data_IF_903159679792
#
_entry.id   IF_903159679792
#
_cell.length_a   1.000
_cell.length_b   1.000
_cell.length_c   1.000
_cell.angle_alpha   90.00
_cell.angle_beta   90.00
_cell.angle_gamma   90.00
#
_symmetry.space_group_name_H-M   'P 1'
#
loop_
_entity.id
_entity.type
_entity.pdbx_description
1 polymer ?
#
# COMPACT_ATOMS: atom_id res chain seq x y z
N UNK A 1 -5.86 23.28 -36.98
CA UNK A 1 -6.97 22.57 -36.40
C UNK A 1 -7.77 23.40 -34.98
N UNK A 2 -9.37 23.59 -36.21
CA UNK A 2 -9.52 24.71 -35.13
C UNK A 2 -10.35 23.64 -34.31
N UNK A 3 -10.78 24.52 -32.90
CA UNK A 3 -11.13 24.08 -31.41
C UNK A 3 -12.50 23.77 -31.71
N UNK A 4 -12.79 22.17 -31.72
CA UNK A 4 -14.67 22.37 -31.18
C UNK A 4 -15.34 22.08 -29.55
N UNK A 5 -16.07 22.15 -29.59
CA UNK A 5 -16.88 21.83 -28.47
C UNK A 5 -17.20 20.30 -28.21
N UNK A 6 -16.61 20.25 -27.04
CA UNK A 6 -17.20 18.51 -26.60
C UNK A 6 -17.99 18.61 -25.31
N UNK A 7 -18.50 17.72 -25.36
CA UNK A 7 -19.47 17.30 -23.97
C UNK A 7 -18.35 17.20 -22.67
N UNK A 8 -18.83 17.27 -21.63
CA UNK A 8 -18.36 16.71 -20.76
C UNK A 8 -18.43 14.98 -19.88
N UNK A 9 -17.98 14.52 -20.89
CA UNK A 9 -18.08 12.50 -20.62
C UNK A 9 -16.59 12.31 -20.78
N UNK A 10 -16.78 10.90 -20.19
CA UNK A 10 -15.49 10.20 -20.11
C UNK A 10 -14.91 10.29 -21.75
N UNK A 11 -13.84 10.70 -22.39
CA UNK A 11 -13.31 10.30 -23.61
C UNK A 11 -12.64 8.61 -23.87
N UNK A 12 -13.72 7.93 -24.86
CA UNK A 12 -13.49 6.67 -25.03
C UNK A 12 -12.05 5.98 -25.89
N UNK A 13 -11.48 6.98 -26.93
CA UNK A 13 -10.04 6.75 -27.31
C UNK A 13 -9.18 7.14 -26.43
N UNK A 14 -8.10 6.24 -26.44
CA UNK A 14 -7.17 6.41 -25.72
C UNK A 14 -5.88 7.31 -25.68
N UNK A 15 -5.85 7.75 -27.26
CA UNK A 15 -4.63 8.70 -27.79
C UNK A 15 -4.95 10.11 -27.34
N UNK A 16 -6.69 10.40 -27.32
CA UNK A 16 -6.82 11.58 -27.05
C UNK A 16 -7.35 11.66 -25.91
N UNK A 17 -7.63 10.68 -24.88
CA UNK A 17 -7.41 10.97 -23.28
C UNK A 17 -6.08 11.16 -22.49
N UNK A 18 -5.38 10.72 -22.79
CA UNK A 18 -3.74 11.20 -23.00
C UNK A 18 -3.81 12.15 -23.21
N UNK A 19 -3.81 12.88 -24.75
CA UNK A 19 -3.59 14.10 -25.44
C UNK A 19 -3.90 15.13 -24.54
N UNK A 20 -5.24 14.72 -23.82
CA UNK A 20 -6.09 15.74 -23.29
C UNK A 20 -5.99 15.85 -22.01
N UNK A 21 -5.51 14.69 -21.04
CA UNK A 21 -4.84 14.87 -19.54
C UNK A 21 -3.96 16.01 -19.87
N UNK A 22 -2.84 15.23 -20.56
CA UNK A 22 -1.59 16.70 -20.95
C UNK A 22 -2.30 18.06 -20.91
N UNK A 23 -2.92 18.31 -22.09
CA UNK A 23 -2.99 19.73 -22.65
C UNK A 23 -3.67 20.61 -21.19
N UNK A 24 -4.91 19.56 -20.77
CA UNK A 24 -5.76 19.77 -19.39
C UNK A 24 -4.75 20.19 -17.96
N UNK A 25 -4.32 19.31 -18.17
CA UNK A 25 -3.64 19.19 -16.30
C UNK A 25 -2.65 20.72 -16.54
N UNK A 26 -1.47 20.95 -17.44
CA UNK A 26 -0.95 21.96 -18.23
C UNK A 26 -2.02 23.32 -17.81
N UNK A 27 -2.52 23.30 -18.62
CA UNK A 27 -3.89 24.77 -18.76
C UNK A 27 -4.14 24.98 -16.65
N UNK A 28 -4.80 23.93 -16.38
CA UNK A 28 -5.00 23.63 -14.92
C UNK A 28 -3.83 24.12 -13.84
N UNK A 29 -2.68 23.88 -14.04
CA UNK A 29 -1.80 24.38 -13.38
C UNK A 29 -1.06 25.26 -13.77
N UNK A 30 -1.42 25.88 -14.88
CA UNK A 30 -1.26 27.41 -15.27
C UNK A 30 -2.30 28.31 -14.34
N UNK A 31 -3.48 28.09 -14.48
CA UNK A 31 -4.66 28.90 -14.20
C UNK A 31 -4.39 28.64 -12.12
N UNK A 32 -4.01 27.64 -11.62
CA UNK A 32 -3.36 27.35 -10.25
C UNK A 32 -2.31 28.63 -9.48
N UNK A 33 -0.96 28.45 -10.68
CA UNK A 33 -0.44 29.27 -10.49
C UNK A 33 -1.11 30.54 -10.86
N UNK A 34 -1.58 31.68 -11.37
CA UNK A 34 -2.25 32.85 -11.90
C UNK A 34 -3.14 33.38 -10.58
N UNK A 35 -3.50 32.16 -10.10
CA UNK A 35 -4.55 32.41 -8.97
C UNK A 35 -3.93 32.61 -7.42
N UNK A 36 -3.01 31.80 -7.26
CA UNK A 36 -2.02 32.01 -6.33
C UNK A 36 -0.80 33.40 -6.63
N UNK A 37 -0.55 33.69 -7.55
CA UNK A 37 -0.09 35.33 -8.01
C UNK A 37 -0.91 36.09 -7.85
N UNK A 38 -1.87 36.34 -8.24
CA UNK A 38 -3.23 37.36 -8.24
C UNK A 38 -3.86 37.67 -6.83
N UNK A 39 -4.17 36.67 -6.42
CA UNK A 39 -4.96 36.56 -4.83
C UNK A 39 -4.20 36.47 -3.33
N UNK A 40 -3.02 36.22 -3.86
CA UNK A 40 -1.73 35.85 -3.22
C UNK A 40 -2.29 34.52 -2.50
N UNK A 41 -3.08 33.66 -3.07
CA UNK A 41 -3.90 32.18 -2.44
C UNK A 41 -2.91 30.69 -2.29
N UNK A 42 -3.03 30.72 -1.31
CA UNK A 42 -2.29 28.45 -0.93
C UNK A 42 -3.24 27.99 -1.55
N UNK A 43 -2.54 27.40 -2.32
CA UNK A 43 -3.13 26.33 -3.40
C UNK A 43 -2.57 25.15 -3.39
N UNK A 44 -3.11 23.72 -3.31
CA UNK A 44 -2.63 22.45 -4.14
C UNK A 44 -3.40 22.13 -4.85
N UNK A 45 -2.74 21.31 -5.97
CA UNK A 45 -3.71 20.68 -7.18
C UNK A 45 -2.50 19.49 -7.39
N UNK A 46 -3.54 18.00 -6.77
CA UNK A 46 -3.17 17.11 -7.19
C UNK A 46 -3.79 16.37 -8.74
N UNK A 47 -3.19 15.80 -9.47
CA UNK A 47 -3.96 14.85 -10.69
C UNK A 47 -3.20 13.46 -10.88
N UNK A 48 -4.14 12.42 -11.14
CA UNK A 48 -3.19 11.06 -11.28
C UNK A 48 -3.77 11.11 -13.01
N UNK A 49 -2.96 10.57 -13.67
CA UNK A 49 -2.97 10.16 -14.93
C UNK A 49 -4.07 8.56 -14.85
N UNK A 50 -4.66 8.72 -16.28
CA UNK A 50 -4.48 7.07 -16.21
C UNK A 50 -3.74 5.81 -16.25
N UNK A 51 -2.51 5.98 -16.18
CA UNK A 51 -2.15 5.30 -15.73
C UNK A 51 -1.35 5.08 -14.54
N UNK A 52 -1.67 5.83 -13.18
CA UNK A 52 -2.11 6.33 -11.89
C UNK A 52 -0.87 7.04 -11.93
N UNK A 53 -0.32 7.69 -12.72
CA UNK A 53 0.91 8.11 -12.30
C UNK A 53 0.18 9.67 -11.92
N UNK A 54 0.97 10.34 -10.56
CA UNK A 54 0.67 11.56 -9.83
C UNK A 54 1.67 12.80 -10.65
N UNK A 55 0.76 13.70 -10.18
CA UNK A 55 0.72 15.28 -11.08
C UNK A 55 0.64 16.04 -9.58
N UNK A 56 1.81 17.14 -9.54
CA UNK A 56 0.65 18.02 -8.57
C UNK A 56 1.93 19.45 -9.27
N UNK A 57 0.88 20.40 -8.07
CA UNK A 57 1.23 21.32 -8.27
C UNK A 57 0.74 22.87 -7.08
N UNK A 58 1.51 23.14 -6.10
CA UNK A 58 1.40 23.87 -4.80
C UNK A 58 2.55 24.96 -4.60
N UNK A 59 1.31 26.09 -3.99
CA UNK A 59 2.17 27.05 -3.66
C UNK A 59 1.73 27.65 -2.57
N UNK A 60 2.97 27.48 -1.15
CA UNK A 60 3.90 27.49 -1.59
C UNK A 60 4.49 26.63 -2.09
N UNK A 61 4.24 24.72 -1.76
CA UNK A 61 4.15 23.82 -1.70
C UNK A 61 2.94 22.78 -1.67
N UNK A 62 2.57 21.87 -2.38
CA UNK A 62 1.80 20.75 -1.78
C UNK A 62 2.09 20.47 -0.26
N UNK A 63 2.86 20.37 -0.01
CA UNK A 63 3.25 19.48 1.72
C UNK A 63 2.65 20.34 2.53
N UNK A 64 2.82 21.92 2.31
CA UNK A 64 2.91 23.24 3.27
C UNK A 64 0.89 23.12 2.93
N UNK A 65 0.65 22.96 2.20
CA UNK A 65 -0.77 23.55 1.83
C UNK A 65 -1.55 22.07 2.28
N UNK A 66 -1.35 20.73 2.36
CA UNK A 66 -2.01 19.73 2.93
C UNK A 66 -1.60 19.74 4.22
N UNK A 67 -0.49 19.83 4.23
CA UNK A 67 -0.65 20.42 5.95
C UNK A 67 -1.36 20.95 7.09
N UNK A 68 -1.78 22.22 6.55
CA UNK A 68 -2.35 23.19 6.70
C UNK A 68 -4.09 22.99 6.74
N UNK A 69 -4.13 22.18 5.82
CA UNK A 69 -5.50 21.20 5.88
C UNK A 69 -5.87 20.14 6.60
N UNK A 70 -4.85 19.65 6.46
CA UNK A 70 -4.98 18.30 7.83
C UNK A 70 -4.86 18.89 9.16
N UNK A 71 -4.53 19.69 9.36
CA UNK A 71 -3.91 20.87 11.08
C UNK A 71 -5.38 21.31 11.26
N UNK A 72 -6.07 21.94 10.00
CA UNK A 72 -7.08 22.50 10.60
C UNK A 72 -8.27 21.28 10.86
N UNK A 73 -8.44 21.02 12.14
CA UNK A 73 -9.82 20.94 12.70
C UNK A 73 -11.24 21.13 11.80
N UNK A 74 -11.65 19.89 12.14
CA UNK A 74 -12.76 20.47 11.38
C UNK A 74 -13.72 21.34 11.87
N UNK A 75 -13.74 22.78 11.62
CA UNK A 75 -14.50 23.80 11.87
C UNK A 75 -15.91 23.67 11.44
N UNK A 76 -16.66 23.25 12.48
CA UNK A 76 -17.93 22.28 13.46
C UNK A 76 -19.08 23.79 12.36
N UNK A 77 -19.21 23.03 11.29
CA UNK A 77 -20.22 23.19 10.42
C UNK A 77 -20.85 22.61 9.34
N UNK A 78 -21.62 21.64 9.59
CA UNK A 78 -21.82 20.48 8.97
C UNK A 78 -21.63 19.03 8.87
N UNK A 79 -22.18 17.61 10.02
CA UNK A 79 -21.90 16.17 9.95
C UNK A 79 -21.59 16.39 11.43
N UNK A 80 -22.14 15.59 11.98
CA UNK A 80 -22.07 15.14 13.61
C UNK A 80 -21.56 13.34 13.31
N UNK A 81 -20.06 13.19 12.77
CA UNK A 81 -20.02 11.64 12.10
C UNK A 81 -18.73 12.02 12.43
N UNK A 82 -17.54 12.56 13.38
CA UNK A 82 -16.12 12.29 13.28
C UNK A 82 -15.53 11.95 14.48
N UNK A 83 -16.35 11.64 15.18
CA UNK A 83 -15.70 12.11 17.00
C UNK A 83 -14.84 10.78 17.57
N UNK A 84 -15.87 9.23 16.63
CA UNK A 84 -15.56 8.18 16.72
C UNK A 84 -14.39 7.70 16.04
N UNK A 85 -14.22 7.88 14.87
CA UNK A 85 -13.13 7.84 13.83
C UNK A 85 -11.66 8.50 14.12
N UNK A 86 -11.50 9.34 14.97
CA UNK A 86 -10.22 9.76 15.71
C UNK A 86 -10.15 9.05 16.89
N UNK A 87 -11.08 8.53 17.63
CA UNK A 87 -10.10 7.73 18.87
C UNK A 87 -9.66 6.18 18.26
N UNK A 88 -10.83 5.89 17.51
CA UNK A 88 -10.43 4.46 16.67
C UNK A 88 -8.68 4.63 16.45
N UNK A 89 -8.71 5.46 15.57
CA UNK A 89 -7.10 5.71 14.71
C UNK A 89 -6.19 5.83 15.73
N UNK A 90 -6.10 6.88 16.71
CA UNK A 90 -5.31 6.60 17.59
C UNK A 90 -4.90 5.48 18.67
N UNK A 91 -6.29 4.77 19.03
CA UNK A 91 -5.91 3.45 19.39
C UNK A 91 -6.07 2.33 18.37
N UNK A 92 -5.68 1.74 16.82
CA UNK A 92 -5.02 1.33 16.12
C UNK A 92 -3.66 2.08 15.94
N UNK A 93 -3.16 2.55 16.33
CA UNK A 93 -1.80 3.25 15.99
C UNK A 93 -0.68 2.90 17.47
N UNK A 94 -1.91 2.93 18.95
CA UNK A 94 -1.40 2.12 19.95
C UNK A 94 -0.98 0.50 19.51
N UNK A 95 -2.10 0.47 19.13
CA UNK A 95 -1.90 -1.65 19.06
C UNK A 95 -0.51 -1.82 17.82
N UNK A 96 -0.60 -0.75 16.80
CA UNK A 96 0.19 -1.50 16.16
C UNK A 96 1.89 -1.09 16.43
N UNK A 97 2.14 -0.33 17.61
CA UNK A 97 3.05 0.32 18.39
C UNK A 97 3.11 -0.49 19.21
N UNK A 98 2.45 -1.07 20.11
CA UNK A 98 2.34 -2.69 20.98
C UNK A 98 3.03 -3.89 19.91
N UNK A 99 2.42 -4.07 19.04
CA UNK A 99 2.74 -5.17 18.02
C UNK A 99 4.10 -5.16 17.84
N UNK A 100 4.40 -3.90 17.70
CA UNK A 100 5.74 -3.82 16.68
C UNK A 100 6.44 -4.21 17.92
N UNK A 101 6.70 -3.78 19.29
CA UNK A 101 7.52 -3.78 20.53
C UNK A 101 7.13 -5.24 20.76
N UNK A 102 6.40 -6.07 20.90
CA UNK A 102 6.28 -7.11 20.93
C UNK A 102 7.21 -7.96 20.09
N UNK A 103 7.12 -7.62 18.92
CA UNK A 103 7.36 -8.62 17.66
C UNK A 103 9.19 -8.15 17.84
N UNK A 104 9.61 -7.19 18.19
CA UNK A 104 11.07 -6.57 18.39
C UNK A 104 11.92 -7.28 19.60
N UNK A 105 10.90 -7.51 20.95
CA UNK A 105 11.17 -8.30 21.97
C UNK A 105 11.65 -10.08 21.27
N UNK A 106 10.50 -10.49 20.58
CA UNK A 106 10.68 -11.66 20.32
C UNK A 106 11.54 -12.27 19.17
N UNK A 107 12.05 -11.42 18.08
CA UNK A 107 13.10 -11.49 17.58
C UNK A 107 14.10 -11.11 18.23
N UNK A 108 14.80 -10.36 19.42
CA UNK A 108 15.45 -10.15 20.36
C UNK A 108 15.96 -11.57 21.17
N UNK A 109 14.52 -12.23 21.78
CA UNK A 109 14.96 -13.67 22.45
C UNK A 109 15.31 -14.73 21.08
N UNK A 110 15.14 -14.68 20.22
CA UNK A 110 15.02 -15.64 18.59
C UNK A 110 16.62 -16.01 18.56
N UNK A 111 17.00 -14.31 18.77
CA UNK A 111 18.28 -14.37 18.50
C UNK A 111 19.78 -14.69 19.09
N UNK A 112 18.85 -14.15 21.01
CA UNK A 112 19.64 -14.76 21.93
C UNK A 112 19.55 -16.70 21.83
N UNK A 113 18.08 -17.42 21.66
CA UNK A 113 18.13 -18.60 21.82
C UNK A 113 19.87 -19.20 20.72
N UNK A 114 19.41 -19.00 19.43
CA UNK A 114 20.27 -18.69 18.17
C UNK A 114 21.87 -18.63 18.65
N UNK A 115 22.08 -17.53 19.70
CA UNK A 115 23.53 -17.82 19.80
C UNK A 115 23.68 -18.66 21.18
N UNK A 116 22.71 -19.12 22.02
CA UNK A 116 22.63 -19.54 22.56
C UNK A 116 22.89 -21.15 22.67
N UNK A 117 22.65 -21.67 21.02
CA UNK A 117 22.42 -23.16 20.49
C UNK A 117 23.53 -23.08 19.51
N UNK A 118 24.24 -22.07 19.40
CA UNK A 118 25.75 -21.94 18.89
C UNK A 118 26.91 -22.34 19.41
N UNK A 119 26.86 -21.36 20.95
CA UNK A 119 27.81 -21.48 21.83
C UNK A 119 27.85 -22.94 22.75
N UNK A 120 26.68 -23.85 22.92
CA UNK A 120 26.28 -24.89 23.50
C UNK A 120 26.71 -26.51 22.29
N UNK A 121 27.36 -25.65 21.36
CA UNK A 121 28.12 -26.86 20.37
C UNK A 121 27.51 -28.03 20.06
N UNK A 122 26.45 -28.08 19.76
CA UNK A 122 25.50 -29.05 19.04
C UNK A 122 26.20 -29.93 18.07
N UNK A 123 27.48 -29.90 18.18
CA UNK A 123 28.32 -31.21 16.46
C UNK A 123 27.89 -32.16 17.28
N UNK A 124 27.86 -32.51 18.75
CA UNK A 124 27.34 -34.46 18.67
C UNK A 124 26.35 -34.09 20.01
N UNK A 125 25.32 -35.02 19.65
CA UNK A 125 24.18 -35.33 20.24
C UNK A 125 22.81 -34.63 20.23
N UNK A 126 22.18 -35.36 19.07
CA UNK A 126 21.14 -36.27 19.02
C UNK A 126 20.66 -36.96 17.64
N UNK A 127 21.48 -38.08 17.68
CA UNK A 127 20.19 -38.87 16.50
C UNK A 127 19.49 -40.23 17.27
N UNK A 128 18.07 -39.19 17.48
CA UNK A 128 17.36 -40.04 18.16
C UNK A 128 16.80 -40.80 17.00
N UNK A 129 17.15 -42.37 16.69
CA UNK A 129 16.45 -43.55 15.98
C UNK A 129 15.28 -43.54 15.83
N UNK A 130 14.17 -42.80 16.87
CA UNK A 130 12.69 -42.54 16.50
C UNK A 130 12.56 -41.79 15.68
N UNK A 131 13.90 -40.62 15.01
CA UNK A 131 13.39 -39.76 13.82
C UNK A 131 13.30 -40.33 13.05
N UNK A 132 13.36 -41.81 12.44
CA UNK A 132 13.66 -42.05 11.31
C UNK A 132 12.37 -42.79 10.85
N UNK A 133 11.49 -42.79 11.71
CA UNK A 133 9.92 -43.26 11.61
C UNK A 133 9.23 -41.79 11.28
N UNK A 134 9.53 -40.80 11.88
CA UNK A 134 8.30 -39.79 11.72
C UNK A 134 8.99 -38.51 10.23
N UNK A 135 10.62 -38.97 9.93
CA UNK A 135 11.06 -38.20 8.59
C UNK A 135 10.24 -39.14 7.58
N UNK A 136 10.05 -40.27 7.54
CA UNK A 136 8.92 -41.38 6.42
C UNK A 136 7.98 -41.04 6.07
N UNK A 137 7.51 -40.43 7.04
CA UNK A 137 6.43 -39.88 7.17
C UNK A 137 5.64 -38.60 6.89
N UNK A 138 6.80 -37.54 7.18
CA UNK A 138 6.86 -36.56 6.78
C UNK A 138 7.09 -36.22 5.18
N UNK A 139 7.70 -37.37 4.94
CA UNK A 139 8.35 -37.51 3.09
C UNK A 139 6.89 -37.58 2.46
N UNK A 140 6.39 -38.72 3.02
CA UNK A 140 5.10 -39.16 2.50
C UNK A 140 4.00 -38.64 2.09
N UNK A 141 3.99 -37.42 3.77
CA UNK A 141 3.20 -35.94 3.46
C UNK A 141 3.35 -35.28 2.45
N UNK A 142 4.41 -35.05 2.42
CA UNK A 142 5.31 -33.81 1.56
C UNK A 142 5.14 -34.54 0.12
N UNK A 143 5.49 -35.74 -0.42
CA UNK A 143 5.02 -36.70 -1.76
C UNK A 143 3.29 -36.64 -2.12
N UNK A 144 2.63 -36.67 -1.28
CA UNK A 144 1.23 -36.50 -1.10
C UNK A 144 1.28 -34.77 -1.16
N UNK A 145 1.33 -34.01 -0.55
CA UNK A 145 0.86 -32.31 -1.06
C UNK A 145 1.30 -32.41 -2.14
N UNK A 146 2.38 -32.63 -2.75
CA UNK A 146 2.85 -32.30 -4.24
C UNK A 146 2.20 -33.04 -5.49
N UNK A 147 1.60 -34.23 -5.49
CA UNK A 147 0.88 -34.88 -6.06
C UNK A 147 -0.79 -34.50 -6.20
N UNK A 148 -1.44 -33.39 -5.08
CA UNK A 148 -2.16 -32.68 -5.00
C UNK A 148 -2.44 -31.52 -5.42
N UNK A 149 -0.67 -30.81 -5.26
CA UNK A 149 -0.79 -29.56 -6.45
C UNK A 149 -1.20 -29.62 -7.14
N UNK A 150 -0.11 -30.69 -8.26
CA UNK A 150 0.05 -31.06 -9.78
C UNK A 150 -1.48 -31.50 -9.89
N UNK A 151 -2.35 -32.65 -9.43
CA UNK A 151 -3.43 -32.66 -9.53
C UNK A 151 -4.58 -31.15 -9.74
N UNK A 152 -4.48 -29.99 -9.16
CA UNK A 152 -5.14 -29.38 -8.50
C UNK A 152 -4.67 -28.28 -10.35
N UNK A 153 -3.90 -28.19 -10.25
CA UNK A 153 -3.01 -27.32 -11.71
C UNK A 153 -3.56 -27.87 -12.71
N UNK A 154 -3.54 -29.47 -12.67
CA UNK A 154 -4.00 -30.01 -14.26
C UNK A 154 -5.84 -30.04 -14.14
N UNK A 155 -6.51 -29.86 -13.12
CA UNK A 155 -7.83 -29.82 -13.67
C UNK A 155 -7.98 -27.99 -13.69
N UNK A 156 -7.32 -27.27 -13.40
CA UNK A 156 -7.41 -25.84 -14.14
C UNK A 156 -7.06 -25.73 -15.00
N UNK A 157 -6.06 -26.51 -16.26
CA UNK A 157 -5.93 -26.53 -17.56
C UNK A 157 -6.93 -27.11 -18.23
N UNK A 158 -7.76 -28.13 -17.32
CA UNK A 158 -8.75 -28.78 -18.14
C UNK A 158 -9.84 -28.29 -18.05
N UNK A 159 -10.46 -27.04 -17.64
CA UNK A 159 -11.68 -26.11 -17.26
C UNK A 159 -11.69 -25.12 -18.15
N UNK A 160 -10.18 -24.72 -19.34
CA UNK A 160 -9.91 -23.41 -19.89
C UNK A 160 -9.61 -24.31 -21.64
N UNK A 161 -9.88 -25.60 -21.42
CA UNK A 161 -9.83 -25.69 -22.86
C UNK A 161 -11.74 -26.07 -23.19
#
# INVERSE_FOLDING_TARGET
MVRRKIEITELKDSNTKQVTFSKRRTGLFKKANELSILCGAEVAVVVFSPGNNPYSFGHPSVDVVADKFLKQEPKSNDVQGTSTEVADMDRLNQQLSDVQNEILEEQKKAAELNERMKQKGVTQLFQPKELQGSNLEIQKMKDCYDAIEVSEYMLLLAKNQ
#
